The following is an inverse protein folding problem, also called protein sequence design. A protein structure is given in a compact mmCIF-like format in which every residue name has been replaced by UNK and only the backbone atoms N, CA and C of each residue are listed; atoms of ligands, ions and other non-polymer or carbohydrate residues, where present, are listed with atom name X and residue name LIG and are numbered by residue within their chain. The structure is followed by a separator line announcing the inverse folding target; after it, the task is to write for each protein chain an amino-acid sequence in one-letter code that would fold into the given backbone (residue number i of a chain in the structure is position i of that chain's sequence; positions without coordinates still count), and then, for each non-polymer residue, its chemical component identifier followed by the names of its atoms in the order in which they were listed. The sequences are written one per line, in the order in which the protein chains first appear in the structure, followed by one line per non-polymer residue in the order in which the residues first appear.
data_IF_818629052080
#
_entry.id   IF_818629052080
#
_cell.length_a   1.000
_cell.length_b   1.000
_cell.length_c   1.000
_cell.angle_alpha   90.00
_cell.angle_beta   90.00
_cell.angle_gamma   90.00
#
_symmetry.space_group_name_H-M   'P 1'
#
loop_
_entity.id
_entity.type
_entity.pdbx_description
1 polymer ?
#
# COMPACT_ATOMS: atom_id res chain seq x y z
N UNK A 1 -7.56 68.67 31.64
CA UNK A 1 -6.63 68.33 30.17
C UNK A 1 -5.38 67.80 30.76
N UNK A 2 -5.48 66.39 30.78
CA UNK A 2 -4.91 65.13 30.63
C UNK A 2 -5.40 63.93 29.83
N UNK A 3 -4.09 63.89 29.37
CA UNK A 3 -4.52 63.21 27.49
C UNK A 3 -3.95 61.83 28.15
N UNK A 4 -4.85 60.81 28.50
CA UNK A 4 -4.29 59.14 28.50
C UNK A 4 -3.75 58.78 27.23
N UNK A 5 -2.69 58.69 26.87
CA UNK A 5 -2.12 58.07 25.49
C UNK A 5 -1.64 56.52 25.99
N UNK A 6 -3.09 56.21 24.86
CA UNK A 6 -2.60 54.38 24.85
C UNK A 6 -1.15 54.51 23.57
N UNK A 7 -0.20 53.69 24.43
CA UNK A 7 0.77 52.98 23.53
C UNK A 7 0.88 51.82 23.06
N UNK A 8 0.29 51.42 22.20
CA UNK A 8 -0.17 50.48 21.21
C UNK A 8 1.46 49.73 20.90
N UNK A 9 1.92 49.02 21.93
CA UNK A 9 2.69 47.74 21.49
C UNK A 9 2.40 46.59 20.62
N UNK A 10 2.92 47.20 19.29
CA UNK A 10 3.24 46.33 18.29
C UNK A 10 4.29 45.27 18.54
N UNK A 11 3.83 43.87 19.17
CA UNK A 11 4.33 42.61 18.84
C UNK A 11 4.41 42.60 17.58
N UNK A 12 5.35 42.21 17.05
CA UNK A 12 5.86 41.79 16.07
C UNK A 12 5.87 40.19 16.51
N UNK A 13 4.70 39.10 15.91
CA UNK A 13 4.80 38.13 16.27
C UNK A 13 5.82 37.27 14.67
N UNK A 14 7.09 37.43 15.43
CA UNK A 14 7.93 36.57 14.11
C UNK A 14 7.78 34.63 14.32
N UNK A 15 6.84 34.85 13.23
CA UNK A 15 7.04 32.96 13.10
C UNK A 15 8.22 32.68 12.13
N UNK A 16 9.03 32.20 13.38
CA UNK A 16 10.07 31.46 12.81
C UNK A 16 9.50 30.24 12.66
N UNK A 17 9.33 30.33 10.96
CA UNK A 17 9.05 29.28 10.21
C UNK A 17 10.65 28.39 10.86
N UNK A 18 10.54 27.33 11.35
CA UNK A 18 11.63 26.64 11.48
C UNK A 18 11.49 25.78 9.98
N UNK A 19 13.11 25.85 9.30
CA UNK A 19 12.73 25.38 7.62
C UNK A 19 12.78 23.84 7.58
N UNK A 20 11.55 23.36 7.11
CA UNK A 20 11.39 21.73 7.53
C UNK A 20 12.79 20.96 6.94
N UNK A 21 13.65 20.77 7.80
CA UNK A 21 14.93 19.88 7.45
C UNK A 21 14.64 19.18 5.84
N UNK A 22 15.57 19.29 4.84
CA UNK A 22 15.18 18.40 3.52
C UNK A 22 15.87 17.14 3.78
N UNK A 23 16.70 16.56 4.82
CA UNK A 23 16.82 15.26 5.48
C UNK A 23 16.06 15.04 6.99
N UNK A 24 15.43 13.65 6.65
CA UNK A 24 14.89 13.36 8.12
C UNK A 24 15.25 11.45 7.65
N UNK A 25 14.96 10.99 9.37
CA UNK A 25 15.82 9.96 9.42
C UNK A 25 14.63 8.82 8.49
N UNK A 26 14.45 7.80 8.25
CA UNK A 26 13.99 6.61 8.05
C UNK A 26 13.82 5.36 9.16
N UNK A 27 15.15 4.92 9.09
CA UNK A 27 15.47 4.40 10.35
C UNK A 27 16.55 4.42 10.81
N UNK A 28 17.28 3.97 11.71
CA UNK A 28 18.35 4.17 12.52
C UNK A 28 19.56 4.03 11.91
N UNK A 29 20.33 5.12 11.62
CA UNK A 29 21.08 5.44 10.97
C UNK A 29 21.23 5.16 9.11
N UNK A 30 19.71 5.24 8.64
CA UNK A 30 19.65 5.64 7.41
C UNK A 30 18.31 7.09 7.38
N UNK A 31 19.10 7.78 6.15
CA UNK A 31 18.40 9.16 6.30
C UNK A 31 17.59 9.23 4.48
N UNK A 32 16.69 9.91 4.50
CA UNK A 32 16.31 10.32 3.14
C UNK A 32 16.36 11.57 2.96
N UNK A 33 16.81 12.29 1.73
CA UNK A 33 17.01 13.59 1.46
C UNK A 33 16.40 14.00 0.62
N UNK A 34 15.61 14.86 0.07
CA UNK A 34 14.72 15.53 -0.21
C UNK A 34 15.06 15.95 -1.58
N UNK A 35 14.81 15.93 -2.79
CA UNK A 35 15.71 16.65 -3.66
C UNK A 35 14.81 17.02 -4.81
N UNK A 36 14.64 18.75 -5.16
CA UNK A 36 13.72 18.68 -6.02
C UNK A 36 14.50 18.54 -7.20
N UNK A 37 13.94 17.90 -8.37
CA UNK A 37 15.13 17.52 -9.55
C UNK A 37 14.71 18.25 -10.73
N UNK A 38 15.30 19.40 -11.08
CA UNK A 38 15.91 19.62 -12.67
C UNK A 38 16.91 20.18 -13.01
N UNK A 39 17.01 20.37 -14.42
CA UNK A 39 18.40 20.85 -14.45
C UNK A 39 19.13 21.83 -13.90
N UNK A 40 20.23 21.82 -13.50
CA UNK A 40 20.72 22.35 -12.31
C UNK A 40 20.22 23.18 -11.51
N UNK A 41 19.38 22.38 -11.01
CA UNK A 41 19.05 22.36 -9.11
C UNK A 41 20.12 22.53 -8.68
N UNK A 42 19.99 23.37 -7.24
CA UNK A 42 20.88 23.60 -6.35
C UNK A 42 21.48 22.14 -5.43
N UNK A 43 20.41 21.41 -5.32
CA UNK A 43 20.72 20.29 -4.24
C UNK A 43 20.51 20.85 -3.04
N UNK A 44 20.93 19.87 -1.87
CA UNK A 44 20.57 20.18 -0.70
C UNK A 44 21.90 19.69 0.04
N UNK A 45 22.18 21.32 1.10
CA UNK A 45 23.13 20.84 1.82
C UNK A 45 22.68 20.36 3.28
N UNK A 46 23.40 18.88 3.37
CA UNK A 46 23.12 18.28 5.02
C UNK A 46 24.77 17.95 5.71
N UNK A 47 24.50 18.15 6.73
CA UNK A 47 25.14 17.86 7.57
C UNK A 47 25.15 16.30 8.59
N UNK A 48 26.18 16.19 8.56
CA UNK A 48 25.98 14.68 9.02
C UNK A 48 27.20 14.63 10.45
N UNK A 49 26.43 14.20 11.39
CA UNK A 49 27.27 14.10 12.56
C UNK A 49 27.80 12.53 13.13
N UNK A 50 28.97 12.27 13.32
CA UNK A 50 29.63 11.39 13.61
C UNK A 50 28.58 10.36 15.02
N UNK A 51 28.46 9.54 15.04
CA UNK A 51 27.55 8.76 16.59
C UNK A 51 28.92 8.46 17.06
N UNK A 52 29.63 9.38 17.88
CA UNK A 52 30.77 8.56 18.74
C UNK A 52 30.90 10.30 19.67
N UNK A 53 31.69 10.04 20.98
CA UNK A 53 31.60 10.50 22.01
C UNK A 53 33.04 10.83 21.24
N UNK A 54 33.65 10.90 20.56
CA UNK A 54 35.30 11.05 20.11
C UNK A 54 34.81 12.41 19.82
N UNK A 55 36.17 13.15 19.55
CA UNK A 55 35.57 15.06 19.15
C UNK A 55 36.73 14.88 17.98
N UNK A 56 37.81 14.51 18.39
CA UNK A 56 39.20 14.77 17.29
C UNK A 56 39.68 13.71 16.58
N UNK A 57 40.60 13.85 15.37
CA UNK A 57 41.03 12.60 15.02
C UNK A 57 40.34 11.96 13.96
N UNK A 58 38.91 12.54 13.56
CA UNK A 58 37.99 11.74 13.13
C UNK A 58 38.05 12.04 11.31
N UNK A 59 38.07 11.38 10.57
CA UNK A 59 37.86 11.21 8.85
C UNK A 59 36.85 11.01 8.14
N UNK A 60 36.43 10.93 7.23
CA UNK A 60 35.21 10.76 6.77
C UNK A 60 35.56 10.21 5.31
N UNK A 61 34.44 9.15 4.94
CA UNK A 61 34.65 8.54 3.58
C UNK A 61 33.50 8.13 3.27
N UNK A 62 33.16 7.81 1.72
CA UNK A 62 31.69 7.21 1.16
C UNK A 62 32.09 6.41 0.18
N UNK A 63 30.91 5.32 0.05
CA UNK A 63 31.28 4.05 -0.48
C UNK A 63 31.22 4.36 -2.24
N UNK A 64 30.68 5.84 -2.41
CA UNK A 64 30.91 6.39 -3.50
C UNK A 64 32.13 7.23 -4.23
N UNK A 65 33.00 7.23 -3.15
CA UNK A 65 34.46 7.95 -3.63
C UNK A 65 35.70 6.96 -2.93
N UNK A 66 36.32 7.47 -3.39
CA UNK A 66 37.84 6.68 -2.50
C UNK A 66 38.73 7.33 -1.96
N UNK A 67 38.23 9.01 -1.77
CA UNK A 67 39.02 9.87 -1.02
C UNK A 67 38.33 10.16 0.34
N UNK A 68 39.28 10.88 1.19
CA UNK A 68 38.67 11.35 2.55
C UNK A 68 37.83 12.80 2.02
N UNK A 69 36.47 12.71 2.57
CA UNK A 69 35.73 13.92 1.91
C UNK A 69 35.87 15.21 3.39
N UNK A 70 36.94 14.69 4.54
CA UNK A 70 36.45 15.70 5.47
C UNK A 70 36.89 14.76 6.93
N UNK A 71 37.05 15.77 7.62
CA UNK A 71 38.09 15.72 8.94
C UNK A 71 36.98 16.76 10.18
N UNK A 72 36.98 15.82 11.63
CA UNK A 72 36.05 16.64 11.73
C UNK A 72 34.48 15.67 12.57
N UNK A 73 34.02 16.23 13.71
CA UNK A 73 32.76 15.64 14.36
C UNK A 73 31.30 15.61 13.18
N UNK A 74 31.65 16.38 12.26
CA UNK A 74 30.50 16.64 11.64
C UNK A 74 31.15 17.05 10.01
N UNK A 75 30.31 16.28 9.29
CA UNK A 75 30.74 16.53 7.93
C UNK A 75 29.52 17.14 6.99
N UNK A 76 30.14 18.48 6.34
CA UNK A 76 28.65 19.07 5.33
C UNK A 76 29.27 18.63 4.23
N UNK A 77 28.12 17.77 3.54
CA UNK A 77 27.92 17.35 2.08
C UNK A 77 26.64 17.95 1.33
N UNK A 78 27.44 18.56 -0.32
CA UNK A 78 26.22 19.36 -1.21
C UNK A 78 25.84 17.99 -1.53
N UNK A 79 24.38 17.47 -1.47
CA UNK A 79 24.11 16.66 -2.07
C UNK A 79 22.87 16.71 -3.06
N UNK A 80 23.61 16.51 -4.45
CA UNK A 80 22.64 17.13 -5.86
C UNK A 80 22.02 15.81 -7.02
N UNK A 81 22.86 14.94 -6.40
CA UNK A 81 22.61 13.56 -7.59
C UNK A 81 23.16 12.21 -7.04
N UNK A 82 22.72 10.75 -7.40
CA UNK A 82 22.83 9.47 -6.52
C UNK A 82 24.25 9.49 -6.27
N UNK A 83 25.49 10.33 -7.22
CA UNK A 83 26.83 9.89 -6.58
C UNK A 83 26.95 10.77 -4.92
N UNK A 84 26.38 11.47 -4.57
CA UNK A 84 26.32 12.14 -3.17
C UNK A 84 25.73 11.30 -2.36
N UNK A 85 24.62 10.71 -2.61
CA UNK A 85 23.87 9.16 -1.77
C UNK A 85 25.09 8.50 -1.40
N UNK A 86 24.25 7.33 -0.84
CA UNK A 86 25.17 6.39 -0.56
C UNK A 86 25.54 6.29 1.09
N UNK A 87 26.72 5.24 1.62
CA UNK A 87 27.19 4.96 2.95
C UNK A 87 28.31 5.83 3.28
N UNK A 88 28.35 6.73 3.94
CA UNK A 88 28.99 7.58 4.82
C UNK A 88 29.68 6.97 6.04
N UNK A 89 30.95 7.25 6.11
CA UNK A 89 31.42 6.31 7.00
C UNK A 89 32.54 7.30 7.93
N UNK A 90 32.39 7.71 9.17
CA UNK A 90 33.29 8.34 9.89
C UNK A 90 34.63 7.11 10.48
N UNK A 91 35.65 7.80 10.69
CA UNK A 91 36.79 6.41 11.53
C UNK A 91 37.72 7.59 12.20
N UNK A 92 38.12 7.17 13.02
CA UNK A 92 39.15 7.69 13.82
C UNK A 92 40.69 6.66 13.98
N UNK A 93 41.79 6.58 13.48
CA UNK A 93 43.25 5.93 13.59
C UNK A 93 42.96 4.19 12.74
N UNK A 94 41.79 4.68 11.34
CA UNK A 94 41.56 3.63 10.46
C UNK A 94 40.17 2.48 11.36
N UNK A 95 39.63 2.81 12.56
CA UNK A 95 38.71 2.21 12.76
C UNK A 95 37.66 2.94 12.76
N UNK A 96 36.55 1.96 12.44
CA UNK A 96 34.82 2.62 12.09
C UNK A 96 34.18 2.84 13.41
N UNK A 97 33.88 4.35 13.44
CA UNK A 97 33.09 5.03 14.70
C UNK A 97 31.62 4.62 14.28
N UNK A 98 31.30 5.09 13.12
CA UNK A 98 29.83 5.37 13.02
C UNK A 98 29.44 5.85 11.83
N UNK A 99 28.31 4.70 10.87
CA UNK A 99 27.55 5.65 9.76
C UNK A 99 26.71 6.04 9.35
N UNK A 100 26.41 6.27 7.94
CA UNK A 100 24.99 7.08 7.98
C UNK A 100 24.83 6.83 6.07
N UNK A 101 23.40 6.20 5.91
CA UNK A 101 23.33 5.95 4.46
C UNK A 101 22.45 6.79 4.31
N UNK A 102 22.59 7.69 3.40
CA UNK A 102 21.94 8.97 2.46
C UNK A 102 21.02 8.44 1.49
N UNK A 103 19.60 8.48 1.39
CA UNK A 103 18.61 7.69 -0.11
C UNK A 103 18.03 8.73 -0.67
N UNK A 104 18.05 9.14 -1.59
CA UNK A 104 17.60 10.33 -2.45
C UNK A 104 16.00 10.01 -2.74
N UNK A 105 15.14 10.90 -2.09
CA UNK A 105 13.56 11.16 -2.68
C UNK A 105 13.28 12.29 -3.67
N UNK A 106 13.32 11.78 -5.13
CA UNK A 106 13.24 12.96 -6.14
C UNK A 106 11.83 13.54 -6.34
N UNK A 107 12.11 14.48 -5.74
CA UNK A 107 10.62 15.73 -6.57
C UNK A 107 10.53 16.17 -7.95
N UNK A 108 9.89 15.99 -9.07
CA UNK A 108 9.79 16.42 -10.00
C UNK A 108 8.17 17.68 -9.93
N UNK A 109 8.58 18.54 -10.39
CA UNK A 109 7.30 19.61 -10.16
C UNK A 109 6.36 19.49 -8.82
N UNK A 110 7.42 19.54 -7.97
CA UNK A 110 6.62 19.37 -6.09
C UNK A 110 6.12 17.73 -6.16
N UNK A 111 5.78 16.96 -6.97
CA UNK A 111 5.41 15.28 -7.13
C UNK A 111 6.67 14.61 -6.96
N UNK A 112 6.72 13.95 -5.72
CA UNK A 112 7.64 12.56 -6.07
C UNK A 112 7.45 11.74 -6.44
N UNK A 113 8.98 11.10 -7.12
CA UNK A 113 8.78 10.33 -8.47
C UNK A 113 8.52 8.88 -7.89
N UNK A 114 7.93 8.14 -8.82
CA UNK A 114 7.11 6.75 -9.00
C UNK A 114 7.10 6.17 -10.13
N UNK A 115 8.81 5.60 -10.30
CA UNK A 115 9.60 4.85 -11.42
C UNK A 115 9.68 3.65 -10.15
N UNK A 116 9.47 3.58 -9.21
CA UNK A 116 9.78 1.87 -8.39
C UNK A 116 8.18 0.87 -8.66
N UNK A 117 6.91 1.35 -8.82
CA UNK A 117 5.90 0.69 -9.14
C UNK A 117 5.53 1.04 -10.21
N UNK A 118 4.90 0.16 -10.76
CA UNK A 118 3.75 0.38 -12.19
C UNK A 118 2.63 0.84 -11.82
N UNK A 119 1.82 1.80 -12.10
CA UNK A 119 0.74 2.35 -12.24
C UNK A 119 -0.33 1.04 -12.66
N UNK A 120 -1.01 0.99 -11.76
CA UNK A 120 -2.44 -0.40 -11.64
C UNK A 120 -3.52 0.20 -12.90
N UNK A 121 -3.44 1.75 -12.90
CA UNK A 121 -4.75 2.44 -14.42
C UNK A 121 -6.01 2.08 -13.61
N UNK A 122 -6.27 2.70 -12.05
CA UNK A 122 -7.64 3.12 -12.32
C UNK A 122 -7.93 3.84 -13.10
N UNK A 123 -9.43 4.14 -13.43
CA UNK A 123 -10.24 4.89 -14.19
C UNK A 123 -9.92 6.51 -13.62
N UNK A 124 -9.41 6.70 -12.31
CA UNK A 124 -9.77 8.05 -11.61
C UNK A 124 -8.59 9.00 -11.21
N UNK A 125 -7.42 8.11 -10.79
CA UNK A 125 -5.87 8.30 -10.35
C UNK A 125 -5.06 7.33 -10.43
N UNK A 126 -3.58 7.57 -10.05
CA UNK A 126 -2.16 6.90 -10.22
C UNK A 126 -2.91 5.79 -9.30
N UNK A 127 -2.75 4.28 -9.52
CA UNK A 127 -3.19 3.29 -8.17
C UNK A 127 -1.88 2.62 -8.41
N UNK A 128 -1.27 2.70 -7.29
CA UNK A 128 0.34 2.27 -6.94
C UNK A 128 -0.01 0.60 -6.00
N UNK A 129 -0.92 1.07 -4.97
CA UNK A 129 -1.27 -0.63 -4.19
C UNK A 129 -2.70 -0.37 -4.73
N UNK A 130 -2.79 -1.94 -4.20
CA UNK A 130 -4.17 -2.24 -4.29
C UNK A 130 -4.40 -3.18 -2.99
N UNK A 131 -5.05 -3.30 -2.28
CA UNK A 131 -6.13 -3.86 -0.86
C UNK A 131 -7.50 -3.99 -1.31
N UNK A 132 -7.27 -5.43 -0.57
CA UNK A 132 -8.17 -6.03 -0.66
C UNK A 132 -8.62 -6.94 0.91
N UNK A 133 -10.23 -7.16 1.29
CA UNK A 133 -10.39 -7.37 2.40
C UNK A 133 -11.58 -8.64 1.78
N UNK A 134 -11.39 -10.13 2.75
CA UNK A 134 -12.34 -11.08 2.17
C UNK A 134 -13.42 -11.23 3.11
N UNK A 135 -13.18 -10.36 4.52
CA UNK A 135 -14.53 -10.21 5.69
C UNK A 135 -14.21 -9.19 6.13
N UNK A 136 -14.58 -8.86 7.33
CA UNK A 136 -15.03 -7.41 8.23
C UNK A 136 -14.14 -8.10 9.40
N UNK A 137 -13.13 -9.19 9.08
CA UNK A 137 -12.48 -9.53 10.43
C UNK A 137 -10.62 -8.13 10.89
N UNK A 138 -11.20 -7.36 10.06
CA UNK A 138 -9.73 -6.42 10.10
C UNK A 138 -8.75 -6.81 9.20
N UNK A 139 -8.58 -7.59 8.73
CA UNK A 139 -7.36 -8.31 8.28
C UNK A 139 -8.03 -8.04 6.62
N UNK A 140 -6.72 -7.51 5.86
CA UNK A 140 -6.32 -7.55 4.68
C UNK A 140 -5.20 -7.67 4.22
N UNK A 141 -4.89 -7.70 2.18
CA UNK A 141 -3.84 -7.98 1.85
C UNK A 141 -3.78 -7.02 0.83
N UNK A 142 -2.70 -6.40 0.61
CA UNK A 142 -2.10 -4.95 -0.12
C UNK A 142 -1.14 -5.58 -0.99
N UNK A 143 -1.14 -5.33 -1.93
CA UNK A 143 -0.14 -5.64 -3.34
C UNK A 143 0.55 -4.72 -4.45
N UNK A 144 1.02 -5.05 -4.88
CA UNK A 144 1.58 -4.02 -5.79
C UNK A 144 2.61 -4.68 -6.98
N UNK A 145 2.80 -3.68 -8.22
CA UNK A 145 3.79 -4.56 -9.23
C UNK A 145 4.67 -3.74 -9.11
N UNK A 146 6.38 -4.32 -9.81
CA UNK A 146 7.47 -3.59 -10.14
C UNK A 146 8.04 -4.44 -11.43
N UNK A 147 8.27 -3.67 -12.00
CA UNK A 147 9.46 -4.63 -13.20
C UNK A 147 10.90 -4.51 -12.69
N UNK A 148 11.26 -4.25 -11.39
CA UNK A 148 12.48 -4.26 -10.49
C UNK A 148 12.45 -5.47 -9.83
N UNK A 149 13.82 -6.01 -10.14
CA UNK A 149 14.15 -7.28 -10.09
C UNK A 149 15.38 -7.92 -8.72
N UNK A 150 16.37 -6.61 -8.64
CA UNK A 150 17.43 -6.55 -7.29
C UNK A 150 17.67 -5.35 -6.97
N UNK A 151 18.36 -5.20 -5.87
CA UNK A 151 18.67 -4.68 -5.08
C UNK A 151 17.26 -3.34 -4.06
N UNK A 152 16.05 -4.33 -4.33
CA UNK A 152 14.69 -3.33 -3.53
C UNK A 152 14.52 -3.70 -2.51
N UNK A 153 14.45 -2.97 -1.82
CA UNK A 153 13.50 -3.56 -0.31
C UNK A 153 12.13 -2.46 -0.03
N UNK A 154 11.31 -3.16 0.41
CA UNK A 154 10.35 -2.66 0.76
C UNK A 154 9.93 -2.53 2.39
N UNK A 155 9.41 -1.64 3.00
CA UNK A 155 8.71 -1.50 4.19
C UNK A 155 7.27 -0.87 4.34
N UNK A 156 6.41 -1.34 5.22
CA UNK A 156 5.04 -1.53 5.13
C UNK A 156 4.78 -0.82 6.58
N UNK A 157 3.88 0.11 6.59
CA UNK A 157 3.79 1.04 8.12
C UNK A 157 2.05 0.96 7.84
N UNK A 158 1.33 0.78 8.59
CA UNK A 158 0.00 0.74 8.77
C UNK A 158 -0.85 1.68 10.02
N UNK A 159 -1.84 2.26 9.71
CA UNK A 159 -2.38 2.48 10.78
C UNK A 159 -4.22 2.94 10.77
N UNK A 160 -4.98 3.02 11.73
CA UNK A 160 -6.52 3.58 11.73
C UNK A 160 -6.55 5.22 11.67
N UNK A 161 -6.79 6.03 11.06
CA UNK A 161 -6.78 7.17 11.18
C UNK A 161 -5.47 8.07 11.39
N UNK A 162 -5.47 9.34 11.14
CA UNK A 162 -4.25 9.96 11.01
C UNK A 162 -3.69 10.83 12.34
N UNK A 163 -4.85 11.20 13.15
CA UNK A 163 -4.03 11.81 14.50
C UNK A 163 -4.68 10.79 15.87
N UNK A 164 -4.84 10.06 15.47
CA UNK A 164 -5.07 8.95 16.84
C UNK A 164 -5.02 7.94 16.13
N UNK A 165 -3.84 7.39 15.40
CA UNK A 165 -3.57 5.86 15.02
C UNK A 165 -3.13 4.95 15.63
N UNK A 166 -4.64 4.03 15.57
CA UNK A 166 -5.01 2.94 16.11
C UNK A 166 -3.89 1.60 15.15
N UNK A 167 -3.71 0.79 16.09
CA UNK A 167 -2.53 -0.14 15.78
C UNK A 167 -2.99 -0.94 14.46
N UNK A 168 -2.08 -1.36 13.37
CA UNK A 168 -1.91 -2.27 12.27
C UNK A 168 -1.20 -3.19 12.05
N UNK A 169 -1.07 -4.52 12.45
CA UNK A 169 0.45 -4.82 12.26
C UNK A 169 0.25 -5.93 11.02
N UNK A 170 1.03 -5.37 10.19
CA UNK A 170 1.55 -5.61 9.03
C UNK A 170 2.81 -6.67 8.73
N UNK A 171 2.64 -7.84 8.17
CA UNK A 171 3.58 -8.82 8.06
C UNK A 171 4.88 -8.12 7.03
N UNK A 172 6.06 -9.00 6.63
CA UNK A 172 6.84 -8.76 5.64
C UNK A 172 6.29 -9.08 4.07
N UNK A 173 6.55 -8.25 3.22
CA UNK A 173 6.29 -8.21 1.99
C UNK A 173 7.02 -9.23 1.38
N UNK A 174 6.19 -10.07 0.56
CA UNK A 174 6.28 -11.34 -0.19
C UNK A 174 6.11 -11.44 -1.47
N UNK A 175 6.85 -12.14 -2.76
CA UNK A 175 7.39 -12.18 -3.75
C UNK A 175 6.09 -13.30 -3.70
N UNK A 176 4.45 -12.63 -4.64
CA UNK A 176 3.45 -13.91 -5.17
C UNK A 176 4.19 -14.83 -6.19
N UNK A 177 3.39 -15.50 -5.74
CA UNK A 177 3.56 -17.25 -7.14
C UNK A 177 2.74 -16.25 -8.18
N UNK A 178 1.73 -15.44 -8.05
CA UNK A 178 0.90 -15.42 -9.18
C UNK A 178 1.69 -13.98 -9.92
N UNK A 179 2.30 -14.36 -11.21
CA UNK A 179 2.54 -13.55 -12.52
C UNK A 179 1.17 -12.82 -13.09
N UNK A 180 1.32 -11.34 -12.37
CA UNK A 180 0.56 -10.89 -13.52
C UNK A 180 0.84 -11.44 -15.08
N UNK A 181 -0.05 -10.66 -16.39
CA UNK A 181 0.24 -11.21 -17.56
C UNK A 181 1.27 -10.99 -18.16
N UNK A 182 2.22 -10.59 -17.58
CA UNK A 182 3.56 -9.92 -18.27
C UNK A 182 4.83 -9.90 -17.27
N UNK A 183 5.83 -8.96 -17.70
CA UNK A 183 7.30 -9.10 -16.88
C UNK A 183 7.22 -8.45 -15.81
N UNK A 184 5.94 -7.97 -14.82
CA UNK A 184 6.24 -7.25 -13.92
C UNK A 184 6.03 -8.70 -12.65
N UNK A 185 6.90 -8.53 -11.49
CA UNK A 185 6.22 -8.82 -10.00
C UNK A 185 5.56 -8.36 -9.61
N UNK A 186 4.48 -9.22 -9.00
CA UNK A 186 3.69 -9.19 -8.14
C UNK A 186 4.33 -8.99 -6.43
N UNK A 187 4.23 -8.03 -5.71
CA UNK A 187 4.67 -8.51 -3.97
C UNK A 187 3.48 -8.05 -3.65
N UNK A 188 3.28 -8.42 -2.32
CA UNK A 188 2.09 -8.72 -1.41
C UNK A 188 2.32 -8.68 -0.03
N UNK A 189 1.61 -8.34 0.83
CA UNK A 189 1.75 -7.79 2.32
C UNK A 189 0.34 -8.37 3.22
N UNK A 190 0.44 -9.48 4.34
CA UNK A 190 -1.10 -9.64 5.19
C UNK A 190 -0.77 -8.44 6.78
N UNK A 191 -1.66 -7.36 6.33
CA UNK A 191 -2.12 -6.71 7.68
C UNK A 191 -3.15 -6.96 8.47
N UNK A 192 -3.10 -6.98 9.91
CA UNK A 192 -3.89 -7.34 10.91
C UNK A 192 -4.51 -5.72 11.83
N UNK A 193 -5.34 -5.56 11.83
CA UNK A 193 -6.18 -4.41 12.93
C UNK A 193 -5.64 -5.23 14.24
N UNK A 194 -5.38 -4.21 15.05
CA UNK A 194 -5.35 -4.82 16.27
C UNK A 194 -6.15 -4.92 17.29
N UNK A 195 -7.43 -4.35 16.84
CA UNK A 195 -8.66 -4.39 17.36
C UNK A 195 -9.74 -4.08 16.78
N UNK A 196 -9.76 -4.46 15.87
CA UNK A 196 -10.98 -4.84 15.06
C UNK A 196 -12.30 -5.11 15.16
N UNK A 197 -13.37 -4.11 15.28
CA UNK A 197 -14.58 -4.55 15.47
C UNK A 197 -15.63 -4.97 14.14
N UNK A 198 -15.72 -6.11 14.01
CA UNK A 198 -16.35 -6.15 12.44
C UNK A 198 -17.76 -5.47 12.25
N UNK A 199 -18.21 -5.21 13.00
CA UNK A 199 -20.03 -4.88 12.96
C UNK A 199 -19.78 -3.24 13.03
N UNK A 200 -19.08 -2.48 13.88
CA UNK A 200 -19.39 -1.22 13.59
C UNK A 200 -19.09 -0.53 11.93
N UNK A 201 -19.83 0.50 12.24
CA UNK A 201 -20.04 1.92 10.88
C UNK A 201 -18.02 2.23 11.23
N UNK A 202 -17.00 2.43 10.27
CA UNK A 202 -15.71 2.96 10.12
C UNK A 202 -16.09 4.07 10.30
N UNK A 203 -15.67 4.93 10.86
CA UNK A 203 -15.45 6.21 11.18
C UNK A 203 -14.09 6.95 10.22
N UNK A 204 -13.05 6.32 10.43
CA UNK A 204 -11.58 6.64 10.33
C UNK A 204 -10.83 5.38 9.37
N UNK A 205 -10.34 6.45 7.97
CA UNK A 205 -10.31 4.72 7.18
C UNK A 205 -8.55 4.40 7.41
N UNK A 206 -8.12 3.20 7.37
CA UNK A 206 -6.63 2.60 6.85
C UNK A 206 -6.08 3.74 6.01
N UNK A 207 -5.01 3.61 6.90
CA UNK A 207 -3.77 4.39 6.03
C UNK A 207 -2.37 3.33 5.80
N UNK A 208 -2.58 2.55 4.68
CA UNK A 208 -0.96 2.39 4.33
C UNK A 208 -0.24 2.97 3.91
N UNK A 209 1.19 2.81 4.32
CA UNK A 209 2.16 3.82 3.64
C UNK A 209 3.35 2.80 3.21
N UNK A 210 3.54 2.37 1.37
CA UNK A 210 4.67 1.69 1.41
C UNK A 210 5.74 2.29 1.16
N UNK A 211 6.92 2.29 1.70
CA UNK A 211 8.23 2.73 1.76
C UNK A 211 9.09 1.80 0.81
N UNK A 212 9.20 2.74 -0.24
CA UNK A 212 10.30 1.94 -1.29
C UNK A 212 11.93 1.86 -1.57
N UNK A 213 12.61 1.06 -1.24
CA UNK A 213 14.11 1.64 -1.98
C UNK A 213 14.38 0.56 -3.02
N UNK A 214 14.97 1.41 -4.10
CA UNK A 214 15.66 0.83 -4.98
C UNK A 214 17.27 1.38 -5.50
N UNK A 215 18.09 0.77 -4.74
CA UNK A 215 19.56 0.75 -4.55
C UNK A 215 19.30 2.29 -3.61
N UNK A 216 20.17 3.74 -3.92
CA UNK A 216 19.95 4.70 -3.37
C UNK A 216 18.32 5.60 -3.64
N UNK A 217 17.73 4.93 -4.15
CA UNK A 217 16.14 5.45 -4.52
C UNK A 217 15.58 5.40 -3.62
N UNK A 218 14.80 6.45 -2.95
CA UNK A 218 13.50 6.24 -2.05
C UNK A 218 12.22 6.96 -2.55
N UNK A 219 11.03 5.93 -2.42
CA UNK A 219 9.75 6.43 -3.11
C UNK A 219 8.77 5.87 -1.65
N UNK A 220 7.63 6.65 -1.69
CA UNK A 220 6.46 6.20 -1.02
C UNK A 220 5.46 5.98 -1.56
N UNK A 221 4.19 5.25 -1.28
CA UNK A 221 3.13 5.28 -1.98
C UNK A 221 2.61 4.94 -0.67
N UNK A 222 1.03 5.61 -0.52
CA UNK A 222 -0.14 5.93 0.43
C UNK A 222 -1.16 5.30 -0.39
N UNK A 223 -2.00 4.49 0.31
CA UNK A 223 -3.34 3.99 0.21
C UNK A 223 -4.41 4.11 1.34
N UNK A 224 -4.85 5.01 1.25
CA UNK A 224 -6.84 5.40 2.34
C UNK A 224 -7.79 4.55 1.87
N UNK A 225 -8.23 3.89 2.52
CA UNK A 225 -9.57 3.54 2.26
C UNK A 225 -10.41 2.72 3.65
N UNK A 226 -11.98 2.30 3.13
CA UNK A 226 -11.97 1.92 4.61
C UNK A 226 -12.30 0.42 4.22
N UNK A 227 -12.31 -0.83 5.48
CA UNK A 227 -12.38 -2.08 4.93
C UNK A 227 -13.84 -2.35 4.09
N UNK A 228 -14.95 -2.17 4.61
CA UNK A 228 -16.19 -2.23 3.50
C UNK A 228 -16.20 -1.48 1.86
N UNK A 229 -14.67 -0.97 1.87
CA UNK A 229 -14.70 -0.53 0.51
C UNK A 229 -13.77 -1.55 -0.57
N UNK A 230 -12.79 -2.19 0.52
CA UNK A 230 -12.08 -3.05 -0.07
C UNK A 230 -12.69 -4.53 -0.34
N UNK A 231 -13.76 -4.50 0.36
CA UNK A 231 -14.09 -6.10 0.29
C UNK A 231 -14.64 -7.08 -0.83
N UNK A 232 -13.56 -7.86 -0.98
CA UNK A 232 -13.92 -9.03 -1.89
C UNK A 232 -14.16 -10.45 -1.44
N UNK A 233 -15.42 -11.22 -1.21
CA UNK A 233 -15.50 -12.37 -0.94
C UNK A 233 -15.06 -13.39 -1.60
N UNK A 234 -14.27 -14.37 -0.73
CA UNK A 234 -13.91 -15.50 -1.85
C UNK A 234 -15.14 -16.11 -2.24
N UNK A 235 -15.29 -17.23 -3.59
CA UNK A 235 -16.47 -17.56 -3.85
C UNK A 235 -17.28 -18.75 -3.45
N UNK A 236 -18.49 -18.63 -3.89
CA UNK A 236 -19.70 -19.84 -3.23
C UNK A 236 -19.12 -20.59 -3.08
N UNK A 237 -18.99 -21.67 -1.93
CA UNK A 237 -18.30 -23.76 -2.12
C UNK A 237 -19.42 -24.48 -2.28
N UNK A 238 -18.97 -25.28 -2.26
CA UNK A 238 -19.77 -27.00 -1.98
C UNK A 238 -21.09 -26.32 -3.78
N UNK A 239 -20.69 -25.90 -5.00
CA UNK A 239 -21.74 -25.80 -6.03
C UNK A 239 -22.54 -27.57 -6.39
N UNK A 240 -23.60 -27.36 -6.49
CA UNK A 240 -24.33 -28.64 -6.74
C UNK A 240 -25.43 -28.22 -7.27
N UNK A 241 -25.88 -29.35 -8.30
CA UNK A 241 -26.71 -29.14 -9.43
C UNK A 241 -27.66 -30.47 -8.70
N UNK A 242 -28.93 -30.28 -8.78
CA UNK A 242 -30.00 -31.58 -8.48
C UNK A 242 -31.11 -31.56 -9.48
N UNK A 243 -31.21 -32.41 -10.27
CA UNK A 243 -32.29 -31.94 -11.23
C UNK A 243 -33.45 -32.19 -11.02
N UNK A 244 -34.49 -31.51 -11.68
CA UNK A 244 -35.80 -31.26 -11.10
C UNK A 244 -37.00 -32.22 -12.47
N UNK A 245 -38.08 -32.23 -11.72
CA UNK A 245 -38.71 -33.37 -12.83
C UNK A 245 -39.02 -32.47 -14.40
N UNK A 246 -38.60 -31.38 -14.52
CA UNK A 246 -38.27 -31.45 -15.88
C UNK A 246 -36.73 -31.49 -16.17
N UNK A 247 -36.58 -31.52 -17.09
CA UNK A 247 -35.34 -31.85 -17.54
C UNK A 247 -34.35 -30.94 -17.99
N UNK A 248 -35.17 -30.33 -18.18
CA UNK A 248 -33.81 -28.63 -18.52
C UNK A 248 -34.32 -27.77 -17.94
N UNK A 249 -34.44 -27.98 -16.11
CA UNK A 249 -34.66 -27.80 -14.84
C UNK A 249 -33.61 -28.26 -14.37
N UNK A 250 -32.61 -27.22 -13.67
CA UNK A 250 -31.79 -27.55 -12.50
C UNK A 250 -32.13 -26.51 -11.42
N UNK A 251 -32.21 -27.56 -9.90
CA UNK A 251 -31.75 -26.67 -8.59
C UNK A 251 -30.50 -26.33 -8.37
N UNK A 252 -29.88 -25.21 -8.73
CA UNK A 252 -28.43 -24.87 -8.38
C UNK A 252 -28.90 -24.63 -6.91
N UNK A 253 -27.47 -25.12 -5.81
CA UNK A 253 -27.13 -25.25 -4.43
C UNK A 253 -26.15 -24.20 -4.09
N UNK A 254 -25.64 -23.86 -3.22
CA UNK A 254 -24.30 -23.80 -2.54
C UNK A 254 -24.46 -22.98 -1.54
N UNK A 255 -22.69 -23.09 -0.31
CA UNK A 255 -22.67 -22.35 0.61
C UNK A 255 -22.05 -21.00 0.12
N UNK A 256 -22.12 -20.41 1.89
CA UNK A 256 -21.26 -19.21 2.19
C UNK A 256 -19.48 -19.95 1.71
N UNK A 257 -18.92 -18.68 1.87
CA UNK A 257 -17.48 -18.89 1.70
C UNK A 257 -16.82 -19.40 3.14
N UNK A 258 -16.07 -19.51 4.00
CA UNK A 258 -15.39 -20.40 5.04
C UNK A 258 -14.85 -19.28 5.64
N UNK A 259 -14.20 -18.36 4.79
CA UNK A 259 -13.38 -16.96 5.09
C UNK A 259 -14.67 -15.62 5.39
N UNK A 260 -15.37 -16.34 5.03
CA UNK A 260 -16.92 -14.90 4.83
C UNK A 260 -17.12 -14.76 6.81
N UNK A 261 -17.72 -13.53 7.00
CA UNK A 261 -17.87 -12.89 8.65
C UNK A 261 -18.81 -13.76 8.63
N UNK A 262 -18.91 -14.11 9.99
CA UNK A 262 -20.09 -14.72 10.98
C UNK A 262 -20.66 -13.94 12.05
N UNK A 263 -21.33 -13.95 12.61
CA UNK A 263 -22.57 -14.78 11.51
C UNK A 263 -23.69 -14.08 10.22
N UNK A 264 -24.15 -15.44 9.39
CA UNK A 264 -24.07 -14.83 8.23
C UNK A 264 -25.53 -14.13 8.50
N UNK A 265 -26.44 -14.32 9.35
CA UNK A 265 -27.62 -13.23 9.55
C UNK A 265 -27.55 -11.98 9.76
N UNK A 266 -26.39 -11.56 10.09
CA UNK A 266 -25.75 -10.06 10.41
C UNK A 266 -24.91 -9.69 8.97
N UNK A 267 -23.88 -10.50 8.68
CA UNK A 267 -23.41 -10.50 7.77
C UNK A 267 -23.79 -11.37 6.50
N UNK A 268 -24.61 -10.62 5.84
CA UNK A 268 -25.56 -11.50 4.35
C UNK A 268 -24.81 -11.08 3.52
N UNK A 269 -24.68 -12.18 2.53
CA UNK A 269 -24.01 -12.38 0.76
C UNK A 269 -25.52 -11.57 0.40
N UNK A 270 -25.55 -11.90 -1.11
CA UNK A 270 -26.09 -11.67 -2.19
C UNK A 270 -25.24 -12.34 -3.07
N UNK A 271 -26.49 -12.99 -4.20
CA UNK A 271 -25.57 -13.71 -5.03
C UNK A 271 -25.94 -13.69 -6.70
N UNK A 272 -25.71 -13.63 -7.45
CA UNK A 272 -25.64 -13.76 -8.74
C UNK A 272 -25.16 -14.77 -9.82
N UNK A 273 -26.52 -15.51 -10.13
CA UNK A 273 -26.18 -16.88 -11.08
C UNK A 273 -26.43 -16.52 -12.15
N UNK A 274 -25.23 -17.31 -12.79
CA UNK A 274 -25.50 -17.19 -14.44
C UNK A 274 -25.37 -18.48 -15.08
N UNK A 275 -26.25 -18.74 -16.21
CA UNK A 275 -25.87 -19.46 -17.42
C UNK A 275 -25.12 -19.02 -18.12
N UNK A 276 -23.93 -19.80 -18.40
CA UNK A 276 -22.95 -19.49 -19.76
C UNK A 276 -22.81 -20.74 -20.57
N UNK A 277 -23.47 -20.09 -21.97
CA UNK A 277 -24.02 -21.33 -23.08
C UNK A 277 -22.14 -21.20 -23.71
N UNK A 278 -22.23 -22.49 -24.76
CA UNK A 278 -21.06 -22.98 -25.25
C UNK A 278 -20.15 -21.71 -26.12
N UNK A 279 -21.67 -20.70 -26.79
CA UNK A 279 -20.54 -19.31 -27.39
C UNK A 279 -21.10 -18.15 -26.27
N UNK A 280 -20.22 -17.38 -26.18
CA UNK A 280 -19.73 -16.04 -25.32
C UNK A 280 -20.50 -15.23 -26.18
N UNK A 281 -21.01 -15.26 -27.26
CA UNK A 281 -22.06 -14.27 -27.59
C UNK A 281 -23.58 -14.56 -27.30
N UNK A 282 -24.06 -15.85 -26.93
CA UNK A 282 -25.46 -16.13 -26.18
C UNK A 282 -25.17 -15.43 -25.07
N UNK A 283 -26.88 -14.60 -25.18
CA UNK A 283 -27.68 -14.03 -24.15
C UNK A 283 -27.75 -14.28 -22.96
N UNK A 284 -26.93 -14.17 -21.77
CA UNK A 284 -26.17 -14.50 -20.31
C UNK A 284 -27.58 -14.65 -19.73
N UNK A 285 -28.21 -15.42 -19.74
CA UNK A 285 -29.23 -15.56 -18.24
C UNK A 285 -29.08 -15.57 -16.93
N UNK A 286 -28.88 -14.31 -16.54
CA UNK A 286 -28.64 -13.66 -14.82
C UNK A 286 -29.94 -13.75 -13.96
N UNK A 287 -29.43 -14.09 -12.75
CA UNK A 287 -30.06 -14.13 -11.77
C UNK A 287 -29.49 -13.66 -10.26
N UNK A 288 -30.12 -12.85 -9.50
CA UNK A 288 -29.79 -12.28 -8.64
C UNK A 288 -30.41 -12.99 -7.42
N UNK A 289 -30.14 -13.06 -6.12
CA UNK A 289 -30.87 -13.82 -5.40
C UNK A 289 -29.90 -13.59 -4.02
N UNK A 290 -30.36 -13.78 -2.86
CA UNK A 290 -30.13 -13.99 -1.31
C UNK A 290 -30.55 -15.05 -0.41
N UNK A 291 -30.57 -15.96 -1.35
CA UNK A 291 -30.64 -17.62 -0.75
C UNK A 291 -29.87 -18.27 -1.36
N UNK A 292 -29.28 -19.37 -1.14
CA UNK A 292 -28.02 -19.85 -1.52
C UNK A 292 -28.45 -21.03 -2.36
N UNK A 293 -29.60 -20.68 -2.91
CA UNK A 293 -30.22 -22.17 -4.00
C UNK A 293 -31.18 -21.20 -5.01
N UNK A 294 -31.06 -21.59 -6.51
CA UNK A 294 -31.69 -20.78 -7.62
C UNK A 294 -32.26 -22.09 -8.89
N UNK A 295 -33.60 -22.28 -9.39
CA UNK A 295 -33.58 -22.36 -9.99
C UNK A 295 -33.50 -21.99 -11.44
N UNK A 296 -32.66 -22.81 -12.35
CA UNK A 296 -32.09 -22.44 -13.63
C UNK A 296 -32.51 -23.05 -14.93
N UNK A 297 -32.33 -22.62 -16.14
CA UNK A 297 -32.33 -23.79 -17.09
C UNK A 297 -30.98 -24.26 -17.55
N UNK A 298 -30.72 -25.37 -17.47
CA UNK A 298 -29.27 -25.80 -18.18
C UNK A 298 -29.52 -26.42 -19.40
N UNK A 299 -28.44 -25.47 -20.30
CA UNK A 299 -28.21 -26.31 -21.50
C UNK A 299 -27.19 -27.20 -21.48
N UNK A 300 -27.32 -28.29 -22.64
CA UNK A 300 -26.10 -28.86 -23.04
C UNK A 300 -24.96 -28.57 -23.22
N UNK A 301 -23.96 -28.77 -22.53
CA UNK A 301 -22.56 -28.14 -22.60
C UNK A 301 -22.50 -26.65 -22.24
N UNK A 302 -23.24 -25.91 -21.15
CA UNK A 302 -23.45 -24.69 -20.89
C UNK A 302 -22.52 -25.37 -19.12
N UNK A 303 -22.61 -23.80 -18.45
CA UNK A 303 -21.98 -23.93 -17.49
C UNK A 303 -22.53 -22.67 -16.46
N UNK A 304 -23.28 -23.54 -15.35
CA UNK A 304 -23.99 -22.56 -14.14
C UNK A 304 -22.92 -21.75 -13.65
N UNK A 305 -22.64 -20.30 -13.19
CA UNK A 305 -21.86 -19.99 -12.28
C UNK A 305 -22.52 -18.93 -11.17
N UNK A 306 -21.85 -18.62 -10.01
CA UNK A 306 -22.32 -18.34 -8.82
C UNK A 306 -21.43 -17.10 -8.29
N UNK A 307 -21.47 -15.86 -8.09
CA UNK A 307 -20.37 -14.93 -7.47
C UNK A 307 -21.10 -14.74 -6.23
N UNK A 308 -20.51 -14.28 -5.37
CA UNK A 308 -20.80 -13.37 -4.07
C UNK A 308 -20.78 -12.03 -4.42
N UNK A 309 -21.70 -11.37 -3.34
CA UNK A 309 -21.42 -10.12 -3.01
C UNK A 309 -22.06 -9.20 -1.56
N UNK A 310 -21.04 -8.76 -0.60
CA UNK A 310 -21.77 -8.26 0.62
C UNK A 310 -23.53 -7.69 -0.07
N UNK A 311 -24.59 -7.68 0.54
CA UNK A 311 -25.71 -7.73 0.56
C UNK A 311 -26.50 -6.27 0.66
N UNK A 312 -25.34 -5.53 1.68
CA UNK A 312 -25.97 -4.24 2.17
C UNK A 312 -24.73 -2.98 2.04
N UNK A 313 -23.71 -3.20 0.83
CA UNK A 313 -22.80 -2.65 1.09
C UNK A 313 -22.35 -2.82 -0.78
N UNK A 314 -21.94 -2.06 -1.29
CA UNK A 314 -21.87 -2.18 -2.62
C UNK A 314 -19.95 -2.56 -3.19
N UNK A 315 -19.88 -3.48 -2.33
CA UNK A 315 -18.54 -3.79 -2.47
C UNK A 315 -18.24 -4.69 -3.59
N UNK A 316 -16.72 -5.42 -4.04
CA UNK A 316 -16.52 -6.38 -4.97
C UNK A 316 -17.09 -7.71 -5.17
N UNK A 317 -17.38 -7.82 -6.19
CA UNK A 317 -17.72 -9.21 -6.59
C UNK A 317 -16.63 -10.38 -6.28
N UNK A 318 -17.03 -11.25 -5.65
CA UNK A 318 -16.12 -12.29 -5.84
C UNK A 318 -15.81 -13.45 -7.22
N UNK A 319 -14.66 -13.98 -7.44
CA UNK A 319 -14.18 -14.34 -8.73
C UNK A 319 -15.42 -15.69 -8.44
N UNK A 320 -15.75 -16.11 -9.99
CA UNK A 320 -16.91 -17.17 -10.18
C UNK A 320 -16.59 -18.91 -9.74
N UNK A 321 -17.46 -19.25 -8.92
CA UNK A 321 -17.72 -20.76 -8.57
C UNK A 321 -18.37 -21.20 -10.05
N UNK A 322 -18.12 -22.31 -10.58
CA UNK A 322 -18.50 -22.62 -11.95
C UNK A 322 -18.88 -24.46 -11.23
N UNK A 323 -20.19 -24.77 -12.31
CA UNK A 323 -19.89 -26.28 -12.19
C UNK A 323 -20.55 -26.79 -13.83
N UNK A 324 -20.34 -27.52 -14.33
CA UNK A 324 -20.99 -27.62 -15.54
C UNK A 324 -22.43 -28.36 -15.73
N UNK A 325 -22.99 -28.38 -17.09
CA UNK A 325 -24.37 -28.57 -16.61
C UNK A 325 -24.32 -30.28 -17.90
N UNK A 326 -25.01 -31.15 -17.28
CA UNK A 326 -24.48 -32.93 -17.37
C UNK A 326 -25.12 -32.47 -19.01
#
# INVERSE_FOLDING_TARGET
MCHWKLVISWFCLVLLASPLSAIWELEKDVYVVELDWYPDAPGERVVLTCDTPEEEGITWTSDQSNEILGSGKTLTVQVIEFRDAGRYTCRKGGEVLSHSLLLLHKREDGVGSTDILKDQKEPKNKTFLKCEAKNYSGRFTCWWLTAISTDLKFSVKSSRGSSDAQGVTCGTPTLSAERDRGEHKKFSVECQEDNACPAAEESLPMEVVLDAIHRLKYENYTSSFFIRDIIKPDPPKNLQLKPLENPRHVEVSWEYPDSWSTPHSYFSLTFNVQVQGKNKREKKDTISTDKTSATVICQKHANVRVQARDRYYSSSWSEWASVPCS
#
